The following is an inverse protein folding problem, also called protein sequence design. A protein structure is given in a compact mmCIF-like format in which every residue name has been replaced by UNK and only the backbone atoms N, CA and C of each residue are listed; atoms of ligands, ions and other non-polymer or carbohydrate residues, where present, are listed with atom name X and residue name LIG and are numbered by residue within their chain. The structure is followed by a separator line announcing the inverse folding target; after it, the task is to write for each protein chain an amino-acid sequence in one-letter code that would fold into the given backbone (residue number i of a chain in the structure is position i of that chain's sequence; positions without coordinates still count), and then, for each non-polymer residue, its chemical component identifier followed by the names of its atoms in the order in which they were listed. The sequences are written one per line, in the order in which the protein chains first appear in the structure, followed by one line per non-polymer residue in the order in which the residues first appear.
data_IF_840280558327
#
_entry.id   IF_840280558327
#
_cell.length_a   1.000
_cell.length_b   1.000
_cell.length_c   1.000
_cell.angle_alpha   90.00
_cell.angle_beta   90.00
_cell.angle_gamma   90.00
#
_symmetry.space_group_name_H-M   'P 1'
#
loop_
_entity.id
_entity.type
_entity.pdbx_description
1 polymer ?
#
# COMPACT_ATOMS: atom_id res chain seq x y z
N UNK A 1 -15.01 -3.29 11.32
CA UNK A 1 -14.56 -2.36 10.22
C UNK A 1 -13.05 -1.50 11.29
N UNK A 2 -11.90 -1.70 10.98
CA UNK A 2 -10.79 -1.39 11.20
C UNK A 2 -10.27 -0.02 10.47
N UNK A 3 -11.03 1.25 10.96
CA UNK A 3 -10.24 2.90 10.08
C UNK A 3 -8.85 2.99 10.71
N UNK A 4 -8.26 2.57 12.01
CA UNK A 4 -7.51 3.03 12.46
C UNK A 4 -6.12 2.40 12.10
N UNK A 5 -6.68 1.59 11.74
CA UNK A 5 -5.26 0.39 10.94
C UNK A 5 -5.54 0.90 9.19
N UNK A 6 -6.52 1.09 8.78
CA UNK A 6 -6.41 1.53 7.64
C UNK A 6 -5.71 2.61 7.49
N UNK A 7 -6.18 3.88 8.52
CA UNK A 7 -5.14 5.43 8.37
C UNK A 7 -3.68 4.86 8.84
N UNK A 8 -3.63 3.84 9.37
CA UNK A 8 -2.03 3.77 9.90
C UNK A 8 -1.30 3.20 8.74
N UNK A 9 -2.23 1.87 8.06
CA UNK A 9 -0.87 1.18 6.70
C UNK A 9 -0.88 2.78 6.01
N UNK A 10 -2.12 3.37 5.48
CA UNK A 10 -1.84 4.37 4.45
C UNK A 10 -1.07 5.92 4.73
N UNK A 11 -0.42 6.15 6.16
CA UNK A 11 0.40 7.03 6.92
C UNK A 11 2.13 6.12 6.83
N UNK A 12 1.40 4.74 6.94
CA UNK A 12 3.29 4.00 6.86
C UNK A 12 3.50 4.03 5.12
N UNK A 13 2.61 3.77 4.36
CA UNK A 13 2.80 4.00 2.78
C UNK A 13 3.41 4.81 2.27
N UNK A 14 3.11 6.29 3.11
CA UNK A 14 3.44 7.49 2.56
C UNK A 14 5.10 8.25 3.07
N UNK A 15 5.35 7.01 4.20
CA UNK A 15 6.99 7.85 4.50
C UNK A 15 7.48 7.15 3.56
N UNK A 16 7.86 6.48 2.83
CA UNK A 16 8.73 5.88 1.06
C UNK A 16 9.90 5.36 1.65
N UNK A 17 10.03 4.75 2.76
CA UNK A 17 11.10 4.26 3.36
C UNK A 17 11.29 2.56 3.26
N UNK A 18 10.54 1.72 2.23
CA UNK A 18 10.23 0.65 2.07
C UNK A 18 11.20 0.03 1.36
N UNK A 19 12.31 -0.48 1.84
CA UNK A 19 13.43 -0.78 1.14
C UNK A 19 13.28 -2.40 0.09
N UNK A 20 13.09 -2.61 -1.01
CA UNK A 20 12.74 -3.59 -2.18
C UNK A 20 14.14 -2.93 -2.98
N UNK A 21 14.73 -4.46 -3.47
CA UNK A 21 15.69 -4.49 -4.67
C UNK A 21 16.84 -3.40 -4.56
N UNK A 22 17.32 -2.65 -2.97
CA UNK A 22 18.27 -1.71 -2.98
C UNK A 22 17.91 -0.77 -3.01
N UNK A 23 16.34 -0.11 -3.67
CA UNK A 23 15.50 0.82 -3.79
C UNK A 23 14.84 1.07 -2.42
N UNK A 24 14.21 2.38 -2.15
CA UNK A 24 13.61 3.00 -1.41
C UNK A 24 12.04 3.47 -1.82
N UNK A 25 10.89 2.86 -1.59
CA UNK A 25 9.50 3.20 -1.82
C UNK A 25 8.95 3.78 -1.16
N UNK A 26 8.18 4.66 -1.75
CA UNK A 26 6.70 4.66 -1.27
C UNK A 26 5.45 4.26 -2.06
N UNK A 27 4.56 3.80 -1.15
CA UNK A 27 2.74 3.48 -1.77
C UNK A 27 1.99 4.33 -1.18
N UNK A 28 1.46 4.79 -2.29
CA UNK A 28 -0.14 5.58 -2.26
C UNK A 28 -1.26 4.75 -2.73
N UNK A 29 -1.65 5.08 -1.25
CA UNK A 29 -3.54 3.89 -1.31
C UNK A 29 -4.53 4.72 -1.03
N UNK A 30 -5.61 4.51 -1.86
CA UNK A 30 -6.55 5.04 -2.28
C UNK A 30 -7.55 4.17 -0.90
N UNK A 31 -8.01 4.97 -0.41
CA UNK A 31 -9.21 4.91 1.33
C UNK A 31 -10.77 4.87 0.81
N UNK A 32 -11.43 3.53 0.23
CA UNK A 32 -12.65 3.81 0.26
C UNK A 32 -13.62 3.30 1.45
N UNK A 33 -15.08 2.53 0.88
CA UNK A 33 -15.90 2.49 1.55
C UNK A 33 -16.38 3.06 2.52
N UNK A 34 -17.48 3.16 3.67
CA UNK A 34 -18.32 3.71 4.04
C UNK A 34 -17.73 3.74 5.57
N UNK A 35 -17.19 3.07 5.72
CA UNK A 35 -16.28 3.07 7.03
C UNK A 35 -14.77 3.59 7.16
N UNK A 36 -14.30 3.73 5.82
CA UNK A 36 -12.87 4.24 5.40
C UNK A 36 -12.02 2.70 5.56
N UNK A 37 -12.45 1.52 5.47
CA UNK A 37 -11.66 0.59 5.81
C UNK A 37 -11.26 -0.47 4.59
N UNK A 38 -11.68 0.15 3.36
CA UNK A 38 -11.44 -0.27 2.15
C UNK A 38 -10.23 0.17 1.73
N UNK A 39 -9.02 -0.34 0.96
CA UNK A 39 -8.32 -0.24 -0.12
C UNK A 39 -9.06 -0.16 -1.45
N UNK A 40 -9.25 0.72 -2.23
CA UNK A 40 -9.33 0.81 -3.93
C UNK A 40 -8.23 0.57 -4.38
N UNK A 41 -7.79 -0.38 -5.38
CA UNK A 41 -6.77 -0.47 -6.27
C UNK A 41 -7.55 -0.64 -7.37
N UNK A 42 -6.85 0.82 -8.18
CA UNK A 42 -7.22 1.47 -9.39
C UNK A 42 -5.81 1.18 -10.01
N UNK A 43 -5.17 -0.20 -10.69
CA UNK A 43 -4.49 0.23 -11.73
C UNK A 43 -4.46 0.89 -12.97
N UNK A 44 -3.44 1.44 -12.95
CA UNK A 44 -3.26 1.89 -14.60
C UNK A 44 -3.24 0.61 -15.58
N UNK A 45 -4.08 1.40 -16.90
CA UNK A 45 -4.20 0.17 -17.97
C UNK A 45 -2.51 -0.40 -19.04
N UNK A 46 -1.83 0.55 -18.39
CA UNK A 46 -0.57 0.62 -19.18
C UNK A 46 0.84 0.71 -18.10
N UNK A 47 0.35 -0.30 -16.95
CA UNK A 47 1.32 -0.61 -15.62
C UNK A 47 1.85 -1.81 -15.90
N UNK A 48 2.83 -1.97 -16.05
CA UNK A 48 3.63 -3.69 -16.10
C UNK A 48 3.20 -4.66 -14.97
N UNK A 49 3.68 -5.62 -15.66
CA UNK A 49 3.64 -6.96 -14.46
C UNK A 49 4.81 -6.50 -13.58
N UNK A 50 5.72 -6.04 -13.65
CA UNK A 50 7.10 -5.78 -12.69
C UNK A 50 6.23 -5.09 -11.80
N UNK A 51 5.43 -4.20 -12.44
CA UNK A 51 5.04 -2.55 -11.56
C UNK A 51 4.20 -3.36 -10.81
N UNK A 52 3.25 -3.91 -11.31
CA UNK A 52 2.23 -4.63 -10.41
C UNK A 52 3.06 -5.43 -9.19
N UNK A 53 4.18 -6.64 -9.84
CA UNK A 53 4.52 -7.15 -8.52
C UNK A 53 5.28 -6.34 -7.33
N UNK A 54 6.01 -5.50 -8.19
CA UNK A 54 6.36 -4.31 -6.87
C UNK A 54 5.35 -3.92 -5.89
N UNK A 55 4.25 -3.10 -6.70
CA UNK A 55 2.76 -3.47 -5.73
C UNK A 55 2.74 -4.16 -4.72
N UNK A 56 2.76 -5.30 -5.08
CA UNK A 56 2.53 -6.41 -4.31
C UNK A 56 3.77 -6.52 -2.97
N UNK A 57 5.12 -6.41 -3.42
CA UNK A 57 5.80 -6.73 -2.48
C UNK A 57 5.68 -5.75 -1.69
N UNK A 58 5.38 -4.22 -2.01
CA UNK A 58 5.30 -3.16 -1.25
C UNK A 58 3.88 -3.69 -0.17
N UNK A 59 3.02 -3.42 -0.68
CA UNK A 59 1.49 -3.73 0.13
C UNK A 59 1.48 -5.22 1.08
N UNK A 60 2.73 -6.35 0.87
CA UNK A 60 2.60 -6.96 1.96
C UNK A 60 3.69 -6.66 2.91
N UNK A 61 4.50 -5.88 2.41
CA UNK A 61 5.47 -5.08 3.76
C UNK A 61 4.99 -4.09 4.59
N UNK A 62 3.92 -3.54 3.97
CA UNK A 62 3.18 -2.79 4.94
C UNK A 62 1.86 -3.01 5.93
N UNK A 63 1.48 -4.41 5.47
CA UNK A 63 0.64 -5.10 6.34
C UNK A 63 1.65 -5.78 7.18
N UNK A 64 3.03 -6.13 6.91
CA UNK A 64 3.46 -6.87 7.84
C UNK A 64 4.05 -5.97 8.92
N UNK A 65 4.60 -4.35 8.92
CA UNK A 65 4.66 -3.05 9.66
C UNK A 65 3.72 -2.71 10.62
N UNK A 66 2.47 -2.94 9.49
CA UNK A 66 1.36 -2.36 10.77
C UNK A 66 0.38 -3.82 11.69
N UNK A 67 1.14 -4.65 11.33
CA UNK A 67 0.92 -6.01 12.72
C UNK A 67 -0.39 -6.71 11.51
N UNK A 68 -0.77 -6.66 10.31
CA UNK A 68 -1.71 -7.57 9.59
C UNK A 68 -1.53 -8.76 9.25
#
# INVERSE_FOLDING_TARGET
PDRELTDAIFQEGLKGDIAINGSHYGLVLDIGGYYKNVFTLAPALTMTFEEMDLFIALFEQLLKRCGS
#
